data_IF_478399511993
#
_entry.id   IF_478399511993
#
_cell.length_a   1.000
_cell.length_b   1.000
_cell.length_c   1.000
_cell.angle_alpha   90.00
_cell.angle_beta   90.00
_cell.angle_gamma   90.00
#
_symmetry.space_group_name_H-M   'P 1'
#
loop_
_entity.id
_entity.type
_entity.pdbx_description
1 polymer ?
#
# COMPACT_ATOMS: atom_id res chain seq x y z
N UNK A 1 73.20 32.00 -15.22
CA UNK A 1 74.67 33.12 -15.19
C UNK A 1 74.90 33.62 -16.84
N UNK A 2 74.22 35.05 -16.47
CA UNK A 2 74.77 36.67 -15.87
C UNK A 2 73.72 37.49 -15.59
N UNK A 3 73.13 37.49 -14.36
CA UNK A 3 73.31 38.76 -14.02
C UNK A 3 73.42 40.66 -15.10
N UNK A 4 72.65 41.67 -14.87
CA UNK A 4 72.68 43.24 -15.08
C UNK A 4 71.59 43.59 -14.80
N UNK A 5 71.16 44.11 -13.06
CA UNK A 5 71.24 45.83 -12.65
C UNK A 5 71.06 46.49 -13.46
N UNK A 6 70.37 47.53 -13.62
CA UNK A 6 70.41 49.13 -13.43
C UNK A 6 69.64 49.42 -12.08
N UNK A 7 69.41 49.91 -11.06
CA UNK A 7 68.70 51.61 -10.47
C UNK A 7 68.77 52.44 -11.03
N UNK A 8 68.08 53.38 -10.17
CA UNK A 8 66.88 53.67 -9.57
C UNK A 8 66.30 55.12 -10.53
N UNK A 9 64.85 55.62 -9.78
CA UNK A 9 64.55 56.85 -9.61
C UNK A 9 63.09 57.03 -8.82
N UNK A 10 63.16 57.53 -8.02
CA UNK A 10 62.25 57.52 -7.05
C UNK A 10 61.51 59.48 -6.91
N UNK A 11 60.00 58.98 -7.28
CA UNK A 11 59.40 60.27 -7.08
C UNK A 11 58.22 59.77 -6.17
N UNK A 12 57.35 60.57 -5.52
CA UNK A 12 56.63 60.26 -4.13
C UNK A 12 55.36 60.20 -5.08
N UNK A 13 54.17 59.63 -3.85
CA UNK A 13 53.02 58.87 -3.86
C UNK A 13 51.77 59.78 -4.12
N UNK A 14 50.97 60.12 -5.01
CA UNK A 14 49.86 61.35 -4.57
C UNK A 14 49.08 60.43 -6.22
N UNK A 15 48.82 59.46 -7.28
CA UNK A 15 47.82 59.44 -7.88
C UNK A 15 47.55 57.59 -7.95
N UNK A 16 47.45 56.87 -6.97
CA UNK A 16 47.06 55.14 -7.19
C UNK A 16 46.21 54.82 -6.15
N UNK A 17 45.73 56.25 -5.13
CA UNK A 17 44.49 55.82 -4.08
C UNK A 17 42.77 56.19 -4.60
N UNK A 18 43.01 56.53 -6.04
CA UNK A 18 41.88 57.05 -6.73
C UNK A 18 41.75 55.81 -7.43
N UNK A 19 43.12 55.36 -8.47
CA UNK A 19 42.09 54.15 -9.27
C UNK A 19 42.15 52.51 -8.49
N UNK A 20 42.78 52.45 -7.45
CA UNK A 20 42.20 51.57 -6.65
C UNK A 20 41.08 51.16 -6.14
N UNK A 21 40.35 52.83 -5.53
CA UNK A 21 38.61 52.63 -4.97
C UNK A 21 38.19 52.64 -6.21
N UNK A 22 38.36 52.36 -7.52
CA UNK A 22 37.49 52.47 -8.37
C UNK A 22 37.66 51.17 -9.01
N UNK A 23 39.18 50.40 -8.81
CA UNK A 23 39.08 48.91 -9.53
C UNK A 23 38.46 48.01 -8.30
N UNK A 24 38.24 48.57 -6.97
CA UNK A 24 37.55 48.01 -6.05
C UNK A 24 35.72 47.64 -6.05
N UNK A 25 35.42 49.20 -6.78
CA UNK A 25 34.14 49.02 -7.03
C UNK A 25 33.79 48.05 -8.53
N UNK A 26 34.53 48.54 -9.35
CA UNK A 26 34.50 47.69 -10.50
C UNK A 26 34.40 46.39 -10.10
N UNK A 27 35.68 45.24 -9.44
CA UNK A 27 35.54 44.46 -8.87
C UNK A 27 34.42 43.65 -8.54
N UNK A 28 34.02 44.78 -7.41
CA UNK A 28 32.50 44.62 -6.45
C UNK A 28 31.42 44.29 -7.30
N UNK A 29 31.37 45.09 -8.81
CA UNK A 29 29.87 45.32 -9.49
C UNK A 29 30.66 43.79 -10.71
N UNK A 30 31.59 43.71 -10.98
CA UNK A 30 31.62 42.53 -11.76
C UNK A 30 31.62 41.04 -11.38
N UNK A 31 32.02 41.06 -10.18
CA UNK A 31 31.53 39.73 -9.45
C UNK A 31 29.72 39.65 -9.15
N UNK A 32 28.48 40.20 -9.55
CA UNK A 32 27.57 40.48 -9.34
C UNK A 32 27.11 40.82 -11.18
N UNK A 33 27.88 40.19 -11.47
CA UNK A 33 27.28 40.36 -13.55
C UNK A 33 27.76 39.24 -13.81
N UNK A 34 28.09 38.25 -13.37
CA UNK A 34 28.64 36.55 -13.93
C UNK A 34 26.99 36.25 -13.69
N UNK A 35 25.74 36.75 -12.61
CA UNK A 35 25.27 35.82 -12.32
C UNK A 35 23.92 36.31 -13.59
N UNK A 36 24.24 36.69 -14.06
CA UNK A 36 23.00 37.60 -14.88
C UNK A 36 23.04 37.32 -16.51
N UNK A 37 23.71 36.49 -16.88
CA UNK A 37 23.76 35.97 -18.46
C UNK A 37 23.65 35.02 -18.88
N UNK A 38 23.05 33.90 -18.05
CA UNK A 38 22.58 32.29 -18.40
C UNK A 38 20.91 32.41 -18.29
N UNK A 39 20.08 33.35 -18.04
CA UNK A 39 18.88 33.10 -17.63
C UNK A 39 17.78 33.17 -19.39
N UNK A 40 18.66 33.73 -20.30
CA UNK A 40 17.60 34.63 -21.69
C UNK A 40 17.34 34.31 -23.02
N UNK A 41 17.66 32.69 -22.59
CA UNK A 41 17.09 32.02 -24.07
C UNK A 41 15.59 31.48 -24.14
N UNK A 42 15.19 31.11 -22.68
CA UNK A 42 14.29 30.52 -22.60
C UNK A 42 12.50 31.81 -22.11
N UNK A 43 13.29 32.52 -21.52
CA UNK A 43 12.24 33.55 -21.72
C UNK A 43 11.83 34.09 -22.95
N UNK A 44 12.18 33.84 -24.31
CA UNK A 44 12.04 34.05 -25.31
C UNK A 44 10.51 33.69 -26.53
N UNK A 45 10.71 32.28 -25.69
CA UNK A 45 9.64 31.49 -25.88
C UNK A 45 8.17 31.36 -25.36
N UNK A 46 8.18 32.09 -24.03
CA UNK A 46 7.27 32.35 -23.04
C UNK A 46 6.82 30.63 -22.44
N UNK A 47 7.60 29.82 -22.65
CA UNK A 47 6.88 28.70 -21.75
C UNK A 47 7.62 28.61 -20.26
N UNK A 48 7.41 29.03 -19.20
CA UNK A 48 7.85 28.76 -17.93
C UNK A 48 6.94 27.61 -17.45
N UNK A 49 7.34 26.55 -16.84
CA UNK A 49 6.82 25.47 -16.69
C UNK A 49 5.85 25.66 -14.93
N UNK A 50 6.23 27.02 -14.19
CA UNK A 50 5.57 27.57 -13.41
C UNK A 50 4.00 27.85 -13.15
N UNK A 51 3.51 27.61 -14.77
CA UNK A 51 2.53 27.76 -14.75
C UNK A 51 1.39 26.32 -14.63
N UNK A 52 1.80 25.54 -14.76
CA UNK A 52 0.96 24.21 -14.35
C UNK A 52 0.56 23.63 -12.86
N UNK A 53 1.46 23.74 -12.26
CA UNK A 53 1.27 23.21 -11.06
C UNK A 53 1.78 24.44 -9.30
N UNK A 54 0.79 24.58 -8.99
CA UNK A 54 0.62 25.68 -8.28
C UNK A 54 0.93 24.59 -6.59
N UNK A 55 2.15 25.03 -6.41
CA UNK A 55 2.82 24.89 -5.20
C UNK A 55 4.32 24.31 -4.98
N UNK A 56 5.47 24.59 -4.12
CA UNK A 56 5.38 25.12 -2.23
C UNK A 56 6.89 26.13 -2.44
N UNK A 57 6.82 26.72 -2.52
CA UNK A 57 8.21 27.45 -1.26
C UNK A 57 7.21 28.76 -0.44
N UNK A 58 7.61 28.73 1.01
CA UNK A 58 6.84 29.18 2.12
C UNK A 58 8.38 29.75 2.22
N UNK A 59 9.00 31.03 2.05
CA UNK A 59 9.82 31.79 2.80
C UNK A 59 8.97 32.78 3.55
N UNK A 60 9.25 33.26 4.60
CA UNK A 60 8.47 34.27 5.95
C UNK A 60 7.15 34.46 6.17
N UNK A 61 7.03 33.50 6.93
CA UNK A 61 6.38 33.41 8.33
C UNK A 61 6.99 34.42 9.46
N UNK A 62 6.19 35.73 10.09
CA UNK A 62 6.57 36.24 10.80
C UNK A 62 6.97 35.49 12.39
N UNK A 63 7.67 35.81 13.11
CA UNK A 63 8.01 35.26 14.52
C UNK A 63 6.92 35.47 14.99
N UNK A 64 6.22 34.28 15.21
CA UNK A 64 5.26 33.70 16.04
C UNK A 64 5.79 33.69 17.87
N UNK A 65 5.78 33.88 18.54
CA UNK A 65 6.25 33.53 19.51
C UNK A 65 5.70 32.24 20.22
N UNK A 66 6.47 30.89 19.67
CA UNK A 66 6.14 29.98 20.20
C UNK A 66 5.49 29.49 21.90
N UNK A 67 4.74 28.74 22.11
CA UNK A 67 4.77 28.85 23.45
C UNK A 67 5.59 27.66 23.62
N UNK A 68 6.15 27.83 25.18
CA UNK A 68 7.16 26.44 25.54
C UNK A 68 6.61 25.64 26.24
N UNK A 69 6.87 24.59 24.83
CA UNK A 69 5.71 23.13 24.88
C UNK A 69 7.73 22.70 25.65
N UNK A 70 7.51 22.28 26.50
CA UNK A 70 8.75 21.35 27.17
C UNK A 70 8.50 20.08 27.13
N UNK A 71 9.18 19.42 25.79
CA UNK A 71 9.02 18.39 25.10
C UNK A 71 10.22 17.43 26.51
N UNK A 72 9.32 16.69 27.19
CA UNK A 72 10.58 15.89 27.59
C UNK A 72 11.04 14.46 26.70
N UNK A 73 12.47 14.66 26.10
CA UNK A 73 12.81 13.65 25.67
C UNK A 73 13.31 12.14 26.32
N UNK A 74 12.49 11.37 25.54
CA UNK A 74 11.83 10.10 25.92
C UNK A 74 13.76 9.71 24.94
N UNK A 75 14.28 9.51 25.54
CA UNK A 75 16.05 9.01 25.25
C UNK A 75 16.35 8.44 26.56
N UNK A 76 16.05 7.40 26.84
CA UNK A 76 16.83 6.23 27.54
C UNK A 76 16.19 4.70 26.61
N UNK A 77 17.41 4.82 25.87
CA UNK A 77 17.06 3.43 24.96
C UNK A 77 16.86 1.54 25.76
N UNK A 78 16.09 1.91 26.93
CA UNK A 78 15.67 0.97 27.76
C UNK A 78 14.32 0.97 28.39
N UNK A 79 14.06 2.05 28.45
CA UNK A 79 12.18 1.83 28.11
C UNK A 79 11.64 1.93 26.82
N UNK A 80 10.71 0.94 27.32
CA UNK A 80 9.52 0.86 25.99
C UNK A 80 9.09 2.08 25.77
N UNK A 81 8.88 2.60 24.57
CA UNK A 81 8.61 3.76 24.13
C UNK A 81 7.15 3.89 24.13
N UNK A 82 6.05 4.32 24.52
CA UNK A 82 4.84 4.79 25.17
C UNK A 82 4.38 4.49 23.23
N UNK A 83 3.53 3.49 22.86
CA UNK A 83 3.07 3.09 21.68
C UNK A 83 1.33 2.87 22.36
N UNK A 84 0.78 4.13 22.31
CA UNK A 84 -0.69 3.82 22.65
C UNK A 84 -1.24 4.81 23.85
N UNK A 85 -0.48 5.58 24.50
CA UNK A 85 -0.80 6.05 25.45
C UNK A 85 -1.78 7.25 25.62
N UNK A 86 -2.88 7.19 26.12
CA UNK A 86 -3.45 8.27 26.56
C UNK A 86 -3.19 9.39 27.67
N UNK A 87 -2.23 10.34 26.88
CA UNK A 87 -1.36 11.42 27.69
C UNK A 87 -2.64 11.78 28.92
N UNK A 88 -3.85 12.01 28.19
CA UNK A 88 -5.46 13.07 28.54
C UNK A 88 -6.23 12.25 28.11
N UNK A 89 -7.49 12.62 28.00
CA UNK A 89 -8.40 11.57 27.65
C UNK A 89 -8.70 12.08 25.83
N UNK A 90 -8.16 13.20 25.41
CA UNK A 90 -7.99 13.19 24.01
C UNK A 90 -7.02 13.17 23.30
N UNK A 91 -5.81 12.96 23.77
CA UNK A 91 -4.27 12.56 22.96
C UNK A 91 -3.72 11.44 23.19
N UNK A 92 -3.27 11.18 22.18
CA UNK A 92 -3.46 9.94 22.10
C UNK A 92 -1.63 9.46 21.16
N UNK A 93 -0.53 9.15 21.74
CA UNK A 93 0.60 9.09 20.96
C UNK A 93 0.92 7.54 20.01
N UNK A 94 1.23 7.90 19.35
CA UNK A 94 1.40 6.43 18.52
C UNK A 94 3.19 6.74 17.62
N UNK A 95 3.99 5.62 18.07
CA UNK A 95 5.25 5.95 17.66
C UNK A 95 5.57 4.91 16.67
N UNK A 96 5.37 4.92 15.42
CA UNK A 96 5.09 3.82 13.76
C UNK A 96 6.44 3.08 14.20
N UNK A 97 7.48 3.43 14.72
CA UNK A 97 8.40 2.69 14.18
C UNK A 97 8.84 1.70 15.15
N UNK A 98 7.58 2.18 16.09
CA UNK A 98 7.82 0.50 17.41
C UNK A 98 6.54 -0.38 17.17
N UNK A 99 5.78 -0.01 16.27
CA UNK A 99 5.08 -1.14 15.86
C UNK A 99 5.61 -2.30 14.95
N UNK A 100 6.53 -2.23 14.73
CA UNK A 100 7.72 -3.43 13.85
C UNK A 100 7.85 -4.03 14.81
N UNK A 101 7.38 -4.61 15.73
CA UNK A 101 8.08 -5.59 16.98
C UNK A 101 7.21 -6.64 16.33
N UNK A 102 8.40 -8.02 16.13
CA UNK A 102 8.08 -9.44 15.60
C UNK A 102 8.29 -10.29 16.74
N UNK A 103 8.40 -9.77 17.77
CA UNK A 103 8.54 -10.63 19.12
C UNK A 103 7.37 -11.48 19.34
N UNK A 104 6.46 -10.91 19.53
CA UNK A 104 4.97 -11.89 20.19
C UNK A 104 4.13 -11.15 18.88
N UNK A 105 3.71 -12.48 17.71
CA UNK A 105 2.51 -12.67 17.20
C UNK A 105 1.51 -12.42 17.49
N UNK A 106 1.07 -12.59 18.88
CA UNK A 106 -0.44 -12.98 19.12
C UNK A 106 -0.73 -11.46 19.94
N UNK A 107 0.02 -10.36 20.21
CA UNK A 107 -0.12 -9.10 20.53
C UNK A 107 -0.55 -7.91 19.54
N UNK A 108 -0.10 -8.42 18.46
CA UNK A 108 0.00 -7.78 17.07
C UNK A 108 -1.62 -7.34 16.90
N UNK A 109 -2.39 -6.31 16.30
CA UNK A 109 -3.25 -5.92 15.98
C UNK A 109 -3.84 -6.47 14.62
N UNK A 110 -4.50 -7.05 14.22
CA UNK A 110 -4.96 -7.38 13.20
C UNK A 110 -6.28 -6.94 12.53
N UNK A 111 -5.96 -6.62 11.72
CA UNK A 111 -7.40 -5.48 10.74
C UNK A 111 -8.02 -6.73 9.55
N UNK A 112 -9.20 -7.35 9.52
CA UNK A 112 -9.59 -8.30 8.74
C UNK A 112 -10.83 -7.37 7.79
N UNK A 113 -10.24 -7.44 6.60
CA UNK A 113 -11.21 -6.55 5.93
C UNK A 113 -11.74 -7.45 4.64
N UNK A 114 -12.83 -7.19 4.72
CA UNK A 114 -14.31 -8.10 3.32
C UNK A 114 -14.97 -6.74 2.45
N UNK A 115 -14.96 -7.45 1.50
CA UNK A 115 -16.08 -6.42 0.74
C UNK A 115 -17.42 -7.51 0.59
N UNK A 116 -18.42 -7.05 1.02
CA UNK A 116 -19.60 -8.26 1.16
C UNK A 116 -20.79 -7.85 0.01
N UNK A 117 -21.38 -8.23 -0.72
CA UNK A 117 -22.49 -8.11 -1.43
C UNK A 117 -23.50 -9.48 -1.02
N UNK A 118 -23.57 -10.50 -0.13
CA UNK A 118 -24.39 -11.14 0.02
C UNK A 118 -23.85 -11.66 1.54
N UNK A 119 -24.63 -12.70 2.23
CA UNK A 119 -24.13 -12.74 3.51
C UNK A 119 -23.87 -14.27 3.40
N UNK A 120 -22.30 -14.72 3.74
CA UNK A 120 -22.14 -16.09 3.14
C UNK A 120 -21.93 -16.39 5.03
N UNK A 121 -22.93 -17.63 5.47
CA UNK A 121 -22.76 -18.38 6.66
C UNK A 121 -21.37 -18.89 7.07
N UNK A 122 -20.99 -20.05 6.02
CA UNK A 122 -19.40 -20.44 6.18
C UNK A 122 -18.76 -19.93 6.69
N UNK A 123 -18.70 -18.50 5.28
CA UNK A 123 -17.57 -17.40 6.15
C UNK A 123 -17.46 -16.84 7.23
N UNK A 124 -18.68 -16.70 8.03
CA UNK A 124 -18.80 -16.23 9.11
C UNK A 124 -18.17 -17.09 10.16
N UNK A 125 -18.77 -18.62 9.80
CA UNK A 125 -18.25 -19.77 10.77
C UNK A 125 -17.26 -19.63 10.75
N UNK A 126 -15.96 -19.40 9.54
CA UNK A 126 -14.37 -19.62 9.36
C UNK A 126 -14.39 -18.10 10.44
N UNK A 127 -14.64 -17.27 10.00
CA UNK A 127 -13.82 -16.20 10.65
C UNK A 127 -13.98 -16.40 12.29
N UNK A 128 -14.84 -16.86 12.87
CA UNK A 128 -15.42 -17.21 14.32
C UNK A 128 -14.22 -18.64 14.66
N UNK A 129 -14.37 -19.33 13.86
CA UNK A 129 -13.12 -20.42 13.86
C UNK A 129 -11.65 -20.34 13.97
N UNK A 130 -10.90 -18.61 13.80
CA UNK A 130 -9.72 -18.00 13.81
C UNK A 130 -8.95 -18.59 14.85
N UNK A 131 -7.79 -18.94 15.39
CA UNK A 131 -7.60 -19.38 16.47
C UNK A 131 -6.82 -17.47 17.34
N UNK A 132 -6.34 -17.04 16.47
CA UNK A 132 -6.04 -15.85 16.65
C UNK A 132 -6.65 -14.97 17.74
N UNK A 133 -6.37 -14.08 18.52
CA UNK A 133 -6.92 -13.39 20.00
C UNK A 133 -7.66 -12.36 19.59
N UNK A 134 -8.81 -12.45 19.73
CA UNK A 134 -9.97 -12.01 18.34
C UNK A 134 -9.91 -10.58 19.62
N UNK A 135 -9.44 -10.10 20.56
CA UNK A 135 -9.26 -9.18 21.54
C UNK A 135 -8.04 -7.95 20.73
N UNK A 136 -7.57 -8.99 20.03
CA UNK A 136 -6.49 -8.12 18.46
C UNK A 136 -7.02 -8.09 17.37
N UNK A 137 -7.76 -8.32 17.34
CA UNK A 137 -8.86 -8.57 16.01
C UNK A 137 -9.72 -7.60 16.00
N UNK A 138 -9.89 -6.69 15.02
CA UNK A 138 -10.83 -5.78 14.44
C UNK A 138 -10.94 -6.40 13.11
N UNK A 139 -12.84 -6.16 12.33
CA UNK A 139 -13.10 -6.04 11.52
C UNK A 139 -13.69 -4.90 10.91
N UNK A 140 -13.53 -5.01 9.31
CA UNK A 140 -13.83 -3.64 9.01
C UNK A 140 -14.97 -4.74 7.19
N UNK A 141 -15.87 -4.31 6.91
CA UNK A 141 -16.97 -4.63 6.05
C UNK A 141 -17.26 -3.42 5.22
N UNK A 142 -17.43 -3.45 3.99
CA UNK A 142 -18.13 -2.75 2.73
C UNK A 142 -19.05 -3.66 1.94
N UNK A 143 -20.69 -3.29 2.34
CA UNK A 143 -21.08 -3.30 1.71
C UNK A 143 -22.13 -2.65 0.43
N UNK A 144 -21.91 -4.00 -0.08
CA UNK A 144 -22.22 -3.26 -1.58
C UNK A 144 -24.02 -2.56 -1.80
N UNK A 145 -24.22 -1.59 -2.27
CA UNK A 145 -25.40 -0.61 -2.23
C UNK A 145 -26.66 -1.50 -3.25
N UNK A 146 -26.89 -2.67 -2.87
CA UNK A 146 -27.54 -3.94 -3.74
C UNK A 146 -29.00 -4.74 -2.79
N UNK A 147 -30.01 -4.68 -3.17
CA UNK A 147 -30.91 -5.92 -2.80
C UNK A 147 -30.44 -6.88 -1.82
N UNK A 148 -29.71 -7.75 -2.53
CA UNK A 148 -28.91 -8.67 -1.32
C UNK A 148 -28.08 -7.83 -0.64
N UNK A 149 -27.46 -7.19 -1.14
CA UNK A 149 -26.32 -6.00 -0.09
C UNK A 149 -26.99 -5.47 1.48
N UNK A 150 -28.12 -5.09 0.95
CA UNK A 150 -29.21 -4.38 1.94
C UNK A 150 -29.50 -5.95 2.90
N UNK A 151 -30.08 -6.56 2.31
CA UNK A 151 -30.13 -8.31 3.33
C UNK A 151 -28.95 -8.82 3.68
N UNK A 152 -27.93 -8.61 3.32
CA UNK A 152 -26.55 -9.27 3.77
C UNK A 152 -26.31 -7.97 4.88
N UNK A 153 -26.73 -7.20 4.92
CA UNK A 153 -25.66 -6.02 6.11
C UNK A 153 -27.17 -6.22 7.34
N UNK A 154 -28.17 -6.55 7.23
CA UNK A 154 -29.60 -6.50 8.43
C UNK A 154 -28.87 -8.27 8.75
N UNK A 155 -28.62 -9.53 8.09
CA UNK A 155 -28.04 -10.09 8.55
C UNK A 155 -26.42 -10.15 9.48
N UNK A 156 -26.04 -9.30 8.99
CA UNK A 156 -24.03 -9.38 9.32
C UNK A 156 -24.61 -8.59 11.18
N UNK A 157 -25.46 -7.57 10.98
CA UNK A 157 -25.36 -6.96 11.99
C UNK A 157 -26.07 -7.79 13.28
N UNK A 158 -27.20 -8.76 12.87
CA UNK A 158 -27.51 -9.85 13.92
C UNK A 158 -26.67 -10.40 14.72
N UNK A 159 -25.49 -11.37 13.13
CA UNK A 159 -24.66 -12.00 13.88
C UNK A 159 -23.95 -11.31 14.76
N UNK A 160 -23.32 -10.27 14.24
CA UNK A 160 -22.50 -9.25 15.08
C UNK A 160 -23.14 -9.08 16.48
N UNK A 161 -24.11 -8.27 16.15
CA UNK A 161 -25.13 -7.95 18.03
C UNK A 161 -25.01 -9.35 18.85
N UNK A 162 -25.11 -10.80 18.31
CA UNK A 162 -25.07 -12.31 18.51
C UNK A 162 -23.27 -12.56 18.99
N UNK A 163 -22.72 -12.31 18.24
CA UNK A 163 -20.92 -12.56 19.55
C UNK A 163 -20.92 -11.53 19.77
N UNK A 164 -21.27 -10.18 19.77
CA UNK A 164 -20.94 -9.28 20.78
C UNK A 164 -21.43 -8.98 21.93
N UNK A 165 -22.24 -9.74 22.11
CA UNK A 165 -23.23 -9.68 23.37
C UNK A 165 -22.29 -11.18 24.20
N UNK A 166 -21.90 -12.18 24.00
CA UNK A 166 -21.22 -13.24 24.10
C UNK A 166 -20.66 -12.78 25.71
N UNK A 167 -20.68 -13.05 26.85
CA UNK A 167 -20.31 -13.14 27.91
C UNK A 167 -19.51 -14.98 28.10
N UNK A 168 -19.23 -15.57 27.69
CA UNK A 168 -18.78 -16.68 27.50
C UNK A 168 -17.87 -17.20 26.58
N UNK A 169 -17.46 -15.66 25.57
CA UNK A 169 -16.61 -16.43 24.90
C UNK A 169 -15.73 -14.60 24.60
N UNK A 170 -14.26 -14.88 24.35
CA UNK A 170 -14.25 -13.25 23.76
C UNK A 170 -14.47 -13.19 22.61
N UNK A 171 -14.73 -11.92 22.40
CA UNK A 171 -15.52 -10.76 21.16
C UNK A 171 -14.46 -9.92 20.66
N UNK A 172 -14.83 -9.70 19.25
CA UNK A 172 -13.66 -8.75 18.50
C UNK A 172 -14.02 -7.17 19.42
N UNK A 173 -12.80 -6.88 19.28
CA UNK A 173 -12.00 -5.51 19.52
C UNK A 173 -12.55 -4.82 18.93
N UNK A 174 -13.04 -4.37 17.84
CA UNK A 174 -13.58 -3.35 16.97
C UNK A 174 -14.41 -3.75 15.72
N UNK A 175 -15.80 -3.42 15.26
CA UNK A 175 -16.08 -3.59 13.98
C UNK A 175 -16.88 -2.68 13.27
N UNK A 176 -16.29 -2.06 12.27
CA UNK A 176 -16.89 -1.11 11.51
C UNK A 176 -17.60 -1.72 10.02
N UNK A 177 -18.31 -1.15 9.80
CA UNK A 177 -19.03 -1.56 8.71
C UNK A 177 -19.15 -0.54 7.60
N UNK A 178 -19.17 -0.59 6.58
CA UNK A 178 -18.90 0.78 5.45
C UNK A 178 -20.50 0.25 4.59
N UNK A 179 -20.66 1.22 3.79
CA UNK A 179 -21.63 1.25 2.80
C UNK A 179 -20.97 1.88 1.73
N UNK A 180 -21.20 1.00 0.42
CA UNK A 180 -20.45 1.19 -0.73
C UNK A 180 -21.38 2.32 -1.33
N UNK A 181 -20.74 3.56 -2.11
CA UNK A 181 -21.50 4.50 -2.93
C UNK A 181 -22.05 3.58 -4.05
N UNK A 182 -23.57 4.08 -4.44
CA UNK A 182 -23.82 3.82 -5.65
C UNK A 182 -22.87 3.17 -7.06
N UNK A 183 -22.60 2.10 -7.70
CA UNK A 183 -21.97 2.15 -8.77
C UNK A 183 -22.28 2.51 -10.40
N UNK A 184 -21.16 3.46 -11.15
CA UNK A 184 -21.85 3.53 -12.03
C UNK A 184 -22.68 2.90 -13.12
N UNK A 185 -23.03 3.16 -13.94
CA UNK A 185 -23.83 2.24 -15.11
C UNK A 185 -22.86 1.05 -15.87
N UNK A 186 -22.12 -0.41 -15.64
CA UNK A 186 -22.09 -0.65 -16.03
C UNK A 186 -22.66 -1.32 -17.04
N UNK A 187 -21.95 -1.13 -18.99
CA UNK A 187 -22.35 -1.73 -19.68
C UNK A 187 -22.61 -3.49 -19.56
N UNK A 188 -23.56 -4.09 -20.34
CA UNK A 188 -23.71 -5.54 -19.92
C UNK A 188 -22.65 -6.44 -20.75
N UNK A 189 -21.76 -5.93 -21.22
CA UNK A 189 -20.95 -7.07 -22.38
C UNK A 189 -19.98 -6.03 -22.74
N UNK A 190 -18.46 -6.55 -22.73
CA UNK A 190 -17.53 -6.58 -22.95
C UNK A 190 -16.14 -5.94 -21.69
N UNK A 191 -14.91 -6.26 -22.50
CA UNK A 191 -13.75 -5.97 -21.49
C UNK A 191 -13.94 -4.29 -21.10
N UNK A 192 -14.24 -4.00 -21.63
CA UNK A 192 -14.32 -2.05 -20.73
C UNK A 192 -15.62 -2.16 -19.54
N UNK A 193 -16.41 -2.87 -19.66
CA UNK A 193 -17.60 -3.32 -18.71
C UNK A 193 -16.89 -3.78 -17.38
N UNK A 194 -15.97 -5.07 -18.31
CA UNK A 194 -15.59 -5.36 -16.54
C UNK A 194 -14.15 -4.74 -16.13
N UNK A 195 -13.22 -4.04 -16.90
CA UNK A 195 -12.35 -2.63 -16.18
C UNK A 195 -13.47 -1.65 -15.36
N UNK A 196 -14.49 -1.39 -15.75
CA UNK A 196 -15.28 -0.03 -14.85
C UNK A 196 -15.53 -1.26 -13.84
N UNK A 197 -16.19 -1.99 -13.62
CA UNK A 197 -16.35 -3.12 -12.58
C UNK A 197 -15.19 -3.07 -11.71
N UNK A 198 -13.67 -3.45 -12.42
CA UNK A 198 -12.81 -3.79 -11.34
C UNK A 198 -12.27 -2.19 -10.57
N UNK A 199 -12.42 -1.16 -11.46
CA UNK A 199 -12.17 -0.02 -11.04
C UNK A 199 -13.00 0.81 -9.78
N UNK A 200 -14.44 0.32 -10.18
CA UNK A 200 -14.77 0.61 -8.44
C UNK A 200 -14.74 -0.10 -7.51
N UNK A 201 -14.33 -1.88 -7.65
CA UNK A 201 -14.12 -2.66 -6.74
C UNK A 201 -12.72 -1.91 -6.27
N UNK A 202 -11.45 -1.52 -6.67
CA UNK A 202 -10.63 -0.90 -6.74
C UNK A 202 -11.01 0.59 -5.21
N UNK A 203 -11.67 1.22 -5.69
CA UNK A 203 -12.19 2.20 -5.12
C UNK A 203 -12.63 2.30 -3.98
N UNK A 204 -13.56 0.71 -3.91
CA UNK A 204 -14.27 0.21 -2.76
C UNK A 204 -13.00 -0.36 -1.45
N UNK A 205 -12.30 -0.72 -2.00
CA UNK A 205 -11.11 -1.61 -1.18
C UNK A 205 -9.97 -0.23 -0.53
N UNK A 206 -10.03 0.45 -1.38
CA UNK A 206 -8.96 2.12 -1.09
C UNK A 206 -10.19 2.91 -0.16
N UNK A 207 -11.43 3.32 0.24
CA UNK A 207 -12.12 3.78 1.18
C UNK A 207 -12.22 2.59 2.39
N UNK A 208 -12.45 1.00 1.98
CA UNK A 208 -12.37 0.39 3.32
C UNK A 208 -11.17 0.65 4.02
N UNK A 209 -10.11 0.26 3.30
CA UNK A 209 -9.09 -0.10 4.49
C UNK A 209 -8.36 2.20 4.75
N UNK A 210 -8.56 2.74 3.90
CA UNK A 210 -8.68 4.15 4.29
C UNK A 210 -8.91 4.67 5.57
N UNK A 211 -10.27 3.99 5.68
CA UNK A 211 -11.30 4.47 6.51
C UNK A 211 -11.06 3.49 7.96
N UNK A 212 -10.68 2.18 7.83
CA UNK A 212 -10.75 1.24 8.92
C UNK A 212 -8.84 0.98 9.59
N UNK A 213 -7.91 1.43 9.04
CA UNK A 213 -6.52 1.30 9.38
C UNK A 213 -6.41 2.30 10.39
N UNK A 214 -6.17 1.73 11.39
CA UNK A 214 -5.81 2.76 12.91
C UNK A 214 -4.84 1.99 13.23
N UNK A 215 -3.54 3.60 13.61
CA UNK A 215 -2.26 3.72 14.38
C UNK A 215 -1.91 2.55 14.50
N UNK A 216 -2.46 2.19 15.32
CA UNK A 216 -2.19 0.57 15.76
C UNK A 216 -2.05 -0.86 14.87
N UNK A 217 -2.89 -0.74 13.86
CA UNK A 217 -3.16 -1.59 13.14
C UNK A 217 -1.40 -2.24 12.89
N UNK A 218 -1.30 -3.89 13.38
CA UNK A 218 0.08 -4.09 12.15
C UNK A 218 -0.17 -5.10 11.38
N UNK A 219 -1.28 -5.85 10.66
CA UNK A 219 -1.52 -6.28 9.56
C UNK A 219 -2.78 -6.09 9.66
N UNK A 220 -3.31 -6.11 8.20
CA UNK A 220 -4.29 -6.29 7.43
C UNK A 220 -4.52 -7.98 6.80
N UNK A 221 -5.59 -8.61 7.44
CA UNK A 221 -5.80 -9.69 6.35
C UNK A 221 -7.07 -9.40 5.63
N UNK A 222 -6.40 -9.10 4.18
CA UNK A 222 -7.98 -9.31 3.07
C UNK A 222 -8.14 -10.90 3.28
N UNK A 223 -10.21 -10.99 3.32
CA UNK A 223 -10.46 -11.97 3.39
C UNK A 223 -11.81 -12.02 2.66
N UNK A 224 -11.87 -12.35 1.52
CA UNK A 224 -13.12 -12.52 0.60
C UNK A 224 -14.14 -13.04 1.29
N UNK A 225 -15.43 -12.67 0.97
CA UNK A 225 -16.68 -13.05 1.34
C UNK A 225 -16.94 -15.12 1.22
N UNK A 226 -16.01 -15.32 -0.19
CA UNK A 226 -16.49 -16.13 -0.73
C UNK A 226 -14.87 -17.19 0.05
N UNK A 227 -14.37 -16.94 0.77
CA UNK A 227 -13.96 -18.05 1.39
C UNK A 227 -13.83 -18.63 2.56
N UNK A 228 -14.61 -19.56 2.22
CA UNK A 228 -15.98 -20.60 3.47
C UNK A 228 -15.10 -21.49 4.29
N UNK A 229 -13.68 -21.56 4.35
CA UNK A 229 -12.68 -22.36 4.76
C UNK A 229 -11.25 -22.07 4.67
N UNK A 230 -10.40 -21.92 6.00
CA UNK A 230 -9.08 -21.94 6.02
C UNK A 230 -8.58 -22.54 7.34
N UNK A 231 -7.39 -22.46 7.10
CA UNK A 231 -6.79 -23.36 8.53
C UNK A 231 -6.92 -22.31 9.48
N UNK A 232 -7.44 -22.81 11.30
CA UNK A 232 -7.79 -22.16 12.16
C UNK A 232 -6.69 -21.07 12.85
N UNK A 233 -5.07 -21.36 11.96
CA UNK A 233 -4.29 -20.43 12.55
C UNK A 233 -3.78 -19.74 11.25
N UNK A 234 -4.35 -19.41 10.40
CA UNK A 234 -4.42 -18.76 9.21
C UNK A 234 -3.42 -17.69 9.09
N UNK A 235 -3.97 -16.48 10.19
CA UNK A 235 -3.36 -15.28 10.30
C UNK A 235 -1.66 -15.40 11.23
N UNK A 236 -2.00 -16.38 11.44
CA UNK A 236 -0.67 -16.75 13.06
C UNK A 236 0.54 -17.77 11.50
N UNK A 237 0.44 -18.33 10.60
CA UNK A 237 0.79 -19.02 9.85
C UNK A 237 1.29 -18.10 8.79
N UNK A 238 0.47 -17.27 8.16
CA UNK A 238 1.19 -15.88 7.59
C UNK A 238 1.76 -14.89 7.66
N UNK A 239 1.43 -14.76 9.61
CA UNK A 239 2.42 -13.86 9.96
C UNK A 239 3.65 -14.26 10.09
N UNK A 240 4.18 -16.00 10.09
CA UNK A 240 5.46 -16.46 10.29
C UNK A 240 6.29 -16.68 9.34
N UNK A 241 5.22 -16.11 8.18
CA UNK A 241 6.29 -16.36 6.63
C UNK A 241 7.31 -14.85 6.48
N UNK A 242 6.94 -14.16 7.86
CA UNK A 242 8.29 -13.17 7.97
C UNK A 242 7.90 -11.79 6.55
N UNK A 243 6.90 -12.03 5.95
CA UNK A 243 7.03 -11.60 4.22
C UNK A 243 6.18 -9.95 4.39
N UNK A 244 6.40 -8.88 3.85
CA UNK A 244 5.31 -7.85 4.02
C UNK A 244 3.72 -8.19 3.35
N UNK A 245 3.94 -9.01 2.29
CA UNK A 245 2.72 -9.31 1.65
C UNK A 245 2.42 -10.67 1.22
N UNK A 246 1.77 -11.59 1.80
CA UNK A 246 2.05 -13.00 1.70
C UNK A 246 0.19 -13.49 1.23
N UNK A 247 -0.19 -14.23 0.16
CA UNK A 247 -1.60 -14.63 -0.42
C UNK A 247 -0.97 -16.41 -0.86
N UNK A 248 -2.19 -16.79 0.07
CA UNK A 248 -2.50 -18.09 0.47
C UNK A 248 -3.17 -18.90 -1.41
N UNK A 249 -2.85 -19.97 -1.28
CA UNK A 249 -3.61 -20.34 -2.57
C UNK A 249 -5.13 -21.17 -2.40
N UNK A 250 -5.61 -20.26 -3.12
CA UNK A 250 -6.82 -20.03 -3.14
C UNK A 250 -7.50 -21.94 -3.96
N UNK A 251 -8.69 -21.97 -3.49
CA UNK A 251 -9.08 -23.92 -4.22
C UNK A 251 -10.26 -23.77 -3.83
N UNK A 252 -11.46 -24.58 -5.03
CA UNK A 252 -12.64 -25.04 -4.78
C UNK A 252 -12.62 -26.27 -4.86
N UNK A 253 -13.39 -26.95 -3.79
CA UNK A 253 -13.43 -28.35 -3.32
C UNK A 253 -14.29 -28.81 -4.58
N UNK A 254 -14.06 -29.35 -5.66
CA UNK A 254 -14.57 -30.30 -6.34
C UNK A 254 -16.00 -31.17 -5.85
N UNK A 255 -16.64 -31.22 -6.41
CA UNK A 255 -18.24 -31.73 -5.98
C UNK A 255 -17.40 -33.55 -6.35
N UNK A 256 -17.67 -34.05 -5.18
CA UNK A 256 -16.95 -35.35 -4.48
C UNK A 256 -16.87 -36.76 -5.96
N UNK A 257 -17.10 -36.38 -6.86
CA UNK A 257 -16.88 -37.20 -7.82
C UNK A 257 -15.47 -36.93 -9.59
N UNK A 258 -15.48 -35.80 -8.90
CA UNK A 258 -14.12 -35.65 -10.24
C UNK A 258 -12.29 -35.21 -9.26
N UNK A 259 -12.12 -36.49 -8.64
CA UNK A 259 -10.66 -35.65 -7.87
C UNK A 259 -9.82 -34.64 -8.67
N UNK A 260 -9.66 -33.60 -9.30
CA UNK A 260 -9.69 -32.31 -9.61
C UNK A 260 -10.04 -31.01 -8.99
N UNK A 261 -9.32 -30.18 -8.13
CA UNK A 261 -9.51 -28.76 -8.28
C UNK A 261 -9.51 -28.11 -9.40
N UNK A 262 -10.77 -27.37 -9.68
CA UNK A 262 -10.78 -26.51 -10.61
C UNK A 262 -10.28 -25.34 -10.57
N UNK A 263 -9.50 -24.46 -11.19
CA UNK A 263 -8.53 -23.24 -11.36
C UNK A 263 -10.13 -22.15 -11.11
N UNK A 264 -9.93 -21.59 -9.65
CA UNK A 264 -10.71 -19.74 -10.17
C UNK A 264 -9.83 -18.75 -10.70
N UNK A 265 -10.67 -17.91 -11.06
CA UNK A 265 -10.33 -16.37 -11.10
C UNK A 265 -9.60 -15.86 -10.38
N UNK A 266 -9.64 -16.08 -9.11
CA UNK A 266 -8.59 -15.39 -7.86
C UNK A 266 -7.58 -15.51 -8.05
N UNK A 267 -7.42 -16.89 -8.08
CA UNK A 267 -5.69 -17.37 -7.80
C UNK A 267 -4.91 -17.06 -9.56
N UNK A 268 -6.05 -16.76 -10.34
CA UNK A 268 -5.61 -16.43 -11.60
C UNK A 268 -4.65 -14.88 -11.06
N UNK A 269 -5.28 -14.07 -10.02
CA UNK A 269 -4.23 -12.99 -10.04
C UNK A 269 -3.24 -13.11 -9.26
N UNK A 270 -2.86 -14.60 -8.79
CA UNK A 270 -1.49 -14.38 -8.13
C UNK A 270 -0.86 -15.23 -8.98
N UNK A 271 0.32 -14.75 -9.86
CA UNK A 271 1.29 -14.98 -10.79
C UNK A 271 2.42 -14.16 -10.68
N UNK A 272 3.82 -15.07 -11.41
CA UNK A 272 5.21 -14.86 -11.54
C UNK A 272 5.43 -13.90 -13.18
N UNK A 273 5.68 -12.76 -13.25
CA UNK A 273 5.81 -12.30 -14.78
C UNK A 273 6.63 -12.91 -15.41
N UNK A 274 6.81 -13.13 -16.47
CA UNK A 274 7.78 -13.63 -17.45
C UNK A 274 8.02 -12.69 -18.86
N UNK A 275 9.18 -13.45 -19.70
CA UNK A 275 9.68 -12.42 -20.71
C UNK A 275 8.40 -12.02 -21.73
N UNK A 276 7.91 -12.97 -22.21
CA UNK A 276 6.73 -13.07 -23.01
C UNK A 276 5.77 -11.54 -22.41
N UNK A 277 5.23 -11.60 -21.34
CA UNK A 277 4.67 -10.29 -20.57
C UNK A 277 5.26 -9.17 -20.66
N UNK A 278 6.59 -9.02 -20.75
CA UNK A 278 6.94 -7.91 -20.78
C UNK A 278 7.19 -7.19 -22.17
N UNK A 279 7.11 -8.33 -23.82
CA UNK A 279 7.14 -7.66 -24.39
C UNK A 279 5.83 -7.68 -24.60
N UNK A 280 4.60 -7.92 -25.00
CA UNK A 280 3.55 -8.08 -24.59
C UNK A 280 3.12 -6.28 -24.19
N UNK A 281 3.85 -5.91 -22.95
CA UNK A 281 3.59 -4.72 -22.19
C UNK A 281 4.04 -3.43 -23.16
N UNK A 282 4.78 -3.77 -23.85
CA UNK A 282 5.72 -2.66 -24.80
C UNK A 282 5.23 -2.11 -25.94
N UNK A 283 4.30 -3.01 -26.08
CA UNK A 283 3.54 -3.07 -27.30
C UNK A 283 2.19 -2.78 -27.69
N UNK A 284 1.87 -2.54 -26.36
CA UNK A 284 0.37 -1.39 -26.55
C UNK A 284 0.67 0.00 -25.61
N UNK A 285 -0.02 0.58 -25.83
CA UNK A 285 -0.11 2.41 -25.09
C UNK A 285 -0.37 2.17 -23.37
N UNK A 286 0.36 2.96 -22.66
CA UNK A 286 0.56 2.76 -21.29
C UNK A 286 -0.67 2.71 -20.47
N UNK A 287 -1.43 3.59 -21.50
CA UNK A 287 -2.93 3.59 -20.83
C UNK A 287 -4.22 2.65 -20.51
N UNK A 288 -3.64 1.68 -21.49
CA UNK A 288 -4.22 0.32 -21.72
C UNK A 288 -4.17 -0.68 -20.79
N UNK A 289 -5.46 -1.10 -20.52
CA UNK A 289 -5.18 -2.26 -19.33
C UNK A 289 -5.06 -3.44 -19.57
N UNK A 290 -4.11 -4.26 -19.11
CA UNK A 290 -4.22 -5.94 -19.87
C UNK A 290 -3.96 -6.59 -17.57
N UNK A 291 -5.37 -7.45 -17.99
CA UNK A 291 -4.85 -8.44 -16.37
C UNK A 291 -5.25 -9.96 -16.82
N UNK A 292 -5.01 -10.25 -16.05
CA UNK A 292 -5.81 -11.62 -16.19
C UNK A 292 -7.11 -11.67 -16.21
N UNK A 293 -7.66 -12.61 -17.73
CA UNK A 293 -9.25 -12.17 -18.21
C UNK A 293 -9.75 -10.94 -18.69
N UNK A 294 -8.71 -10.22 -19.09
CA UNK A 294 -9.19 -9.18 -19.46
C UNK A 294 -8.32 -8.26 -20.24
N UNK A 295 -8.77 -7.96 -21.45
CA UNK A 295 -7.96 -7.56 -23.04
C UNK A 295 -7.69 -8.27 -23.86
N UNK A 296 -8.14 -9.49 -23.73
CA UNK A 296 -8.20 -10.87 -24.44
C UNK A 296 -6.46 -11.24 -25.11
N UNK A 297 -5.81 -10.88 -24.23
CA UNK A 297 -4.14 -11.60 -24.24
C UNK A 297 -3.96 -12.73 -23.01
N UNK A 298 -3.69 -13.82 -24.50
CA UNK A 298 -2.84 -14.31 -23.55
C UNK A 298 -1.19 -13.52 -23.09
N UNK A 299 -0.65 -14.02 -21.56
CA UNK A 299 -0.39 -13.58 -21.07
C UNK A 299 1.03 -14.77 -20.47
N UNK A 300 0.44 -16.36 -21.02
CA UNK A 300 1.42 -16.92 -20.05
C UNK A 300 1.83 -16.95 -19.08
N UNK A 301 1.59 -16.42 -18.03
CA UNK A 301 1.86 -16.17 -16.60
C UNK A 301 2.22 -17.18 -15.85
N UNK A 302 3.08 -17.43 -14.98
CA UNK A 302 2.88 -18.63 -14.30
C UNK A 302 2.05 -18.57 -12.90
N UNK A 303 1.10 -19.31 -12.99
CA UNK A 303 0.46 -18.85 -11.46
C UNK A 303 0.82 -19.77 -10.52
N UNK A 304 0.45 -19.16 -9.22
CA UNK A 304 0.78 -20.00 -8.16
C UNK A 304 0.45 -21.11 -7.97
N UNK A 305 -0.50 -21.87 -8.29
CA UNK A 305 -1.01 -22.97 -8.42
C UNK A 305 -0.57 -24.21 -9.41
N UNK A 306 0.54 -23.47 -10.40
CA UNK A 306 1.50 -24.37 -11.18
C UNK A 306 2.63 -24.38 -10.63
N UNK A 307 2.53 -24.07 -9.14
CA UNK A 307 4.19 -24.07 -8.52
C UNK A 307 3.71 -25.27 -7.13
N UNK A 308 2.51 -25.47 -6.55
CA UNK A 308 2.54 -26.69 -5.85
C UNK A 308 2.37 -27.62 -6.24
N UNK A 309 3.27 -28.64 -5.14
CA UNK A 309 4.06 -29.74 -5.43
C UNK A 309 3.51 -30.97 -4.40
N UNK A 310 2.48 -30.13 -3.54
CA UNK A 310 1.99 -31.30 -2.78
C UNK A 310 0.27 -31.26 -2.57
N UNK A 311 -0.29 -32.68 -2.67
CA UNK A 311 -1.48 -32.88 -2.86
C UNK A 311 -2.40 -31.73 -1.48
N UNK A 312 -3.62 -31.03 -1.64
CA UNK A 312 -4.10 -30.55 -0.97
C UNK A 312 -4.22 -31.04 0.75
N UNK A 313 -4.38 -32.63 0.17
CA UNK A 313 -4.45 -33.58 1.58
C UNK A 313 -3.24 -33.99 2.31
N UNK A 314 -2.41 -33.56 2.27
CA UNK A 314 -1.11 -33.77 2.55
C UNK A 314 -0.38 -33.14 3.71
N UNK A 315 -1.30 -31.90 3.98
CA UNK A 315 -1.43 -30.99 5.27
C UNK A 315 -0.67 -29.97 4.84
N UNK A 316 -0.57 -28.97 5.81
CA UNK A 316 -0.12 -27.55 5.50
C UNK A 316 1.51 -27.04 5.43
N UNK A 317 2.18 -26.83 4.48
CA UNK A 317 2.86 -26.36 4.35
C UNK A 317 2.91 -24.74 4.07
N UNK A 318 4.31 -23.49 5.09
CA UNK A 318 4.25 -22.64 4.82
C UNK A 318 5.33 -22.21 4.19
N UNK A 319 5.56 -23.00 3.17
CA UNK A 319 6.90 -22.43 2.01
C UNK A 319 6.05 -21.43 1.60
N UNK A 320 7.17 -20.47 1.51
CA UNK A 320 6.59 -18.89 0.63
C UNK A 320 7.60 -18.45 -1.10
N UNK A 321 6.94 -18.33 -1.84
CA UNK A 321 7.61 -17.96 -3.19
C UNK A 321 7.28 -16.62 -3.49
N UNK A 322 8.47 -15.64 -4.22
CA UNK A 322 8.35 -14.45 -4.57
C UNK A 322 7.34 -14.40 -5.82
N UNK A 323 6.45 -13.57 -5.87
CA UNK A 323 5.42 -13.59 -6.79
C UNK A 323 5.56 -11.70 -7.08
N UNK A 324 4.79 -12.04 -8.89
CA UNK A 324 5.09 -10.30 -8.62
C UNK A 324 3.08 -10.02 -9.21
N UNK A 325 2.37 -10.96 -8.77
CA UNK A 325 1.15 -10.44 -8.40
C UNK A 325 0.29 -11.18 -7.65
N UNK A 326 -0.31 -10.39 -6.39
CA UNK A 326 -1.33 -11.29 -5.78
C UNK A 326 -2.66 -11.35 -5.76
N UNK A 327 -3.45 -11.96 -5.11
CA UNK A 327 -5.25 -12.19 -5.47
C UNK A 327 -5.15 -11.08 -4.17
N UNK A 328 -6.21 -10.89 -3.39
CA UNK A 328 -6.55 -10.84 -2.19
C UNK A 328 -7.74 -11.43 -1.82
N UNK A 329 -8.05 -12.61 -2.23
CA UNK A 329 -9.16 -13.15 -1.64
C UNK A 329 -8.92 -13.81 -0.42
N UNK A 330 -7.63 -13.59 -0.53
CA UNK A 330 -7.06 -14.60 1.35
C UNK A 330 -5.76 -14.25 1.13
N UNK A 331 -5.10 -12.53 1.63
CA UNK A 331 -3.86 -12.20 1.73
C UNK A 331 -3.30 -11.17 3.34
N UNK A 332 -2.27 -11.43 3.80
CA UNK A 332 -1.83 -11.00 4.70
C UNK A 332 -0.74 -9.43 4.05
N UNK A 333 -0.87 -8.45 4.57
CA UNK A 333 -0.34 -7.16 4.03
C UNK A 333 -0.22 -6.41 5.39
N UNK A 334 0.93 -6.37 5.49
CA UNK A 334 2.27 -5.64 6.49
C UNK A 334 0.99 -4.03 6.62
N UNK A 335 0.87 -3.03 7.52
CA UNK A 335 0.22 -1.85 7.67
C UNK A 335 1.15 -0.97 7.16
N UNK A 336 2.20 -1.04 6.94
CA UNK A 336 3.11 -0.57 7.04
C UNK A 336 3.32 -0.17 4.96
N UNK A 337 2.71 -1.10 4.03
CA UNK A 337 3.02 -1.00 3.12
C UNK A 337 1.16 -0.20 2.45
N UNK A 338 0.53 -0.41 3.14
CA UNK A 338 -0.80 0.87 2.71
C UNK A 338 -0.54 2.41 3.22
N UNK A 339 0.69 2.51 4.45
CA UNK A 339 0.95 3.84 5.27
C UNK A 339 2.38 4.35 4.26
N UNK A 340 3.04 3.71 3.44
CA UNK A 340 3.82 4.02 2.22
C UNK A 340 3.18 4.43 1.05
N UNK A 341 1.85 4.18 1.26
CA UNK A 341 1.05 4.33 -0.40
C UNK A 341 0.63 3.52 -1.22
N UNK A 342 0.90 2.73 -0.67
CA UNK A 342 -0.10 1.05 -1.44
C UNK A 342 -1.17 0.88 -1.64
N UNK A 343 -2.09 1.44 -2.64
CA UNK A 343 -3.55 1.25 -2.78
C UNK A 343 -3.76 0.25 -3.86
N UNK A 344 -5.38 0.55 -4.16
CA UNK A 344 -5.59 -0.38 -4.80
C UNK A 344 -5.98 0.61 -6.73
N UNK A 345 -5.18 0.86 -6.95
CA UNK A 345 -4.98 1.56 -8.48
C UNK A 345 -6.82 1.49 -9.45
N UNK A 346 -7.50 2.45 -9.47
CA UNK A 346 -8.66 2.42 -9.88
C UNK A 346 -8.54 3.17 -11.02
N UNK A 347 -7.08 3.34 -11.57
CA UNK A 347 -6.70 4.66 -12.90
C UNK A 347 -5.42 3.04 -13.22
N UNK A 348 -5.21 2.92 -14.42
CA UNK A 348 -4.17 2.23 -15.17
C UNK A 348 -2.72 2.90 -14.54
N UNK A 349 -2.34 1.79 -13.91
CA UNK A 349 -0.37 1.54 -13.21
C UNK A 349 0.13 0.69 -14.06
N UNK A 350 1.14 0.63 -14.89
CA UNK A 350 1.77 -0.12 -15.43
C UNK A 350 0.86 -1.43 -16.14
N UNK A 351 0.24 -0.96 -17.10
CA UNK A 351 -1.39 -1.55 -17.87
C UNK A 351 -2.22 -2.40 -16.48
N UNK A 352 -2.15 -2.02 -15.05
CA UNK A 352 -3.01 -3.05 -14.08
C UNK A 352 -3.84 -1.59 -13.27
N UNK A 353 -4.76 -2.45 -12.77
CA UNK A 353 -5.87 -1.84 -11.75
C UNK A 353 -6.29 -2.90 -10.99
N UNK A 354 -6.61 -2.49 -9.63
CA UNK A 354 -6.89 -3.33 -8.36
C UNK A 354 -5.70 -4.02 -7.64
N UNK A 355 -6.18 -5.39 -7.43
CA UNK A 355 -5.29 -5.79 -7.02
C UNK A 355 -3.59 -6.27 -7.56
N UNK A 356 -3.71 -6.36 -8.94
CA UNK A 356 -2.72 -6.70 -10.05
C UNK A 356 -1.86 -4.84 -10.03
N UNK A 357 -2.77 -4.03 -9.78
CA UNK A 357 -2.19 -2.35 -9.60
C UNK A 357 -1.38 -2.44 -8.54
N UNK A 358 -2.17 -3.05 -7.13
CA UNK A 358 -1.90 -2.69 -5.59
C UNK A 358 -0.36 -3.59 -5.75
N UNK A 359 0.18 -4.69 -6.54
CA UNK A 359 0.96 -5.89 -6.08
C UNK A 359 2.25 -5.09 -7.34
N UNK A 360 1.92 -4.25 -8.04
CA UNK A 360 2.88 -3.43 -8.97
C UNK A 360 3.44 -2.28 -8.04
N UNK A 361 2.39 -1.71 -7.38
CA UNK A 361 2.65 -0.51 -6.71
C UNK A 361 3.70 -0.68 -5.08
N UNK A 362 3.24 -1.89 -4.56
CA UNK A 362 4.09 -2.22 -3.63
C UNK A 362 5.37 -2.73 -4.32
N UNK A 363 5.74 -3.37 -4.77
CA UNK A 363 6.79 -3.31 -5.82
C UNK A 363 7.81 -2.22 -5.78
N UNK A 364 7.24 -1.15 -6.68
CA UNK A 364 7.96 0.17 -7.07
C UNK A 364 8.41 1.06 -5.14
N UNK A 365 7.26 0.49 -4.22
CA UNK A 365 7.94 0.72 -2.86
C UNK A 365 8.98 -0.25 -2.32
N UNK A 366 9.36 -0.83 -2.88
CA UNK A 366 10.37 -2.03 -2.73
C UNK A 366 10.12 -3.19 -1.78
N UNK A 367 8.51 -2.95 -1.76
CA UNK A 367 8.14 -4.41 -0.82
C UNK A 367 8.00 -5.64 -1.67
N UNK A 368 8.72 -6.40 -1.27
CA UNK A 368 8.31 -8.08 -2.10
C UNK A 368 7.23 -8.46 -1.78
N UNK A 369 6.64 -9.10 -2.70
CA UNK A 369 5.28 -9.98 -2.59
C UNK A 369 5.24 -11.35 -2.83
N UNK A 370 4.82 -12.18 -1.46
CA UNK A 370 4.96 -13.64 -1.54
C UNK A 370 3.62 -14.21 -1.59
N UNK A 371 3.59 -15.65 -2.54
CA UNK A 371 2.78 -16.56 -2.06
C UNK A 371 2.75 -17.63 -1.91
N UNK A 372 1.99 -18.59 -1.20
CA UNK A 372 1.80 -19.70 -0.10
C UNK A 372 1.69 -20.94 -1.16
N UNK A 373 2.37 -21.63 -2.12
CA UNK A 373 1.78 -22.50 -3.47
C UNK A 373 1.00 -23.48 -2.16
N UNK A 374 1.55 -24.46 -1.49
CA UNK A 374 0.99 -25.40 -0.71
C UNK A 374 0.15 -25.31 0.32
N UNK A 375 -0.17 -23.99 0.55
CA UNK A 375 -1.02 -23.21 1.68
C UNK A 375 -2.17 -22.99 1.24
N UNK A 376 -3.41 -24.36 1.35
CA UNK A 376 -4.52 -24.04 0.53
C UNK A 376 -5.71 -23.71 1.51
N UNK A 377 -6.27 -22.61 1.27
CA UNK A 377 -8.06 -22.04 1.48
C UNK A 377 -9.14 -22.10 0.39
N UNK A 378 -10.20 -22.74 0.54
CA UNK A 378 -11.19 -22.90 0.13
C UNK A 378 -11.94 -21.46 0.11
N UNK A 379 -12.42 -21.66 -1.59
CA UNK A 379 -13.68 -20.60 -1.65
C UNK A 379 -15.31 -21.56 -1.79
N UNK A 380 -16.44 -20.94 -1.62
CA UNK A 380 -17.44 -21.16 -1.60
C UNK A 380 -17.68 -22.36 -2.87
#
# INVERSE_FOLDING_TARGET
>A
MVYLRSSPRAWRPAYALVPMAIVALFLLLSKTSGLLVRQDLLARFNIDSFARERTYYFPFSSRFAMPRYSYKHLDDGKSVPDSGRALEEHIMHYNLNYLSRDDIVNSNKVLVLSVIDTFNENFWQNLLRLSFDRQNIELGFMVLPTAQGNDALQTLERRIKETQMRTDAPVFKHVTILRASEPPAFDTDGVDSEVEKRRYFAGLKNELVSTTLGPETRYILWLDQDIVETPTTVIEDMISVGKPVVAANIQTRAAENKGAASYQYENSKSWIENEHWRLVQNSYADNYIFMEGIGGVDTKRVHINDLASVDPAQGVKLDAVVVDSVSFACTLVLSDVHRDGAMFPNFPFHHRIDTEGFSKMAQRLNYELSGMPNYFVYHS
#
